data_IF_160751055916
#
_entry.id   IF_160751055916
#
_cell.length_a   1.000
_cell.length_b   1.000
_cell.length_c   1.000
_cell.angle_alpha   90.00
_cell.angle_beta   90.00
_cell.angle_gamma   90.00
#
_symmetry.space_group_name_H-M   'P 1'
#
loop_
_entity.id
_entity.type
_entity.pdbx_description
1 polymer ?
#
# COMPACT_ATOMS: atom_id res chain seq x y z
N UNK A 1 -24.21 50.24 -19.89
CA UNK A 1 -23.41 50.78 -19.08
C UNK A 1 -21.79 49.46 -19.03
N UNK A 2 -20.82 49.62 -19.79
CA UNK A 2 -19.87 48.45 -19.62
C UNK A 2 -19.17 48.92 -18.88
N UNK A 3 -19.21 48.21 -17.36
CA UNK A 3 -17.70 48.86 -16.31
C UNK A 3 -16.70 48.33 -17.22
N UNK A 4 -15.20 49.02 -16.34
CA UNK A 4 -13.82 48.71 -16.45
C UNK A 4 -13.46 47.29 -16.62
N UNK A 5 -14.27 46.61 -15.22
CA UNK A 5 -14.01 45.27 -15.08
C UNK A 5 -14.31 44.63 -16.68
N UNK A 6 -15.47 44.83 -17.12
CA UNK A 6 -15.90 44.39 -18.89
C UNK A 6 -14.72 44.02 -19.50
N UNK A 7 -14.36 45.24 -19.60
CA UNK A 7 -13.07 45.89 -20.57
C UNK A 7 -12.41 44.72 -20.53
N UNK A 8 -12.00 44.76 -19.26
CA UNK A 8 -10.39 44.08 -18.16
C UNK A 8 -10.65 42.53 -19.14
N UNK A 9 -11.98 41.68 -18.69
CA UNK A 9 -12.03 40.15 -18.78
C UNK A 9 -11.86 40.27 -20.16
N UNK A 10 -12.40 41.07 -21.36
CA UNK A 10 -12.16 40.71 -22.77
C UNK A 10 -11.05 40.72 -23.21
N UNK A 11 -10.25 42.17 -22.43
CA UNK A 11 -8.77 42.20 -23.08
C UNK A 11 -7.74 40.43 -22.28
N UNK A 12 -8.17 40.54 -21.31
CA UNK A 12 -7.35 39.39 -20.43
C UNK A 12 -8.02 37.86 -20.95
N UNK A 13 -9.24 37.77 -21.54
CA UNK A 13 -9.94 36.91 -22.55
C UNK A 13 -9.44 36.36 -23.51
N UNK A 14 -8.58 37.48 -24.21
CA UNK A 14 -7.62 37.05 -25.73
C UNK A 14 -6.97 36.32 -25.15
N UNK A 15 -6.82 35.32 -25.48
CA UNK A 15 -5.73 34.39 -25.65
C UNK A 15 -4.32 35.29 -26.15
N UNK A 16 -3.21 34.87 -25.82
CA UNK A 16 -2.42 35.20 -26.52
C UNK A 16 -1.75 34.95 -27.70
N UNK A 17 -2.26 36.39 -28.52
CA UNK A 17 -1.54 36.90 -29.73
C UNK A 17 -0.61 35.74 -30.37
N UNK A 18 -0.44 34.48 -31.00
CA UNK A 18 0.63 34.04 -30.65
C UNK A 18 1.78 34.95 -31.56
N UNK A 19 2.82 35.00 -31.32
CA UNK A 19 4.11 35.90 -31.35
C UNK A 19 4.04 35.92 -32.93
N UNK A 20 4.33 36.85 -34.00
CA UNK A 20 4.53 36.49 -35.67
C UNK A 20 5.50 36.41 -35.48
N UNK A 21 5.51 34.89 -36.18
CA UNK A 21 6.47 34.06 -36.41
C UNK A 21 7.39 35.11 -37.46
N UNK A 22 8.94 34.88 -37.22
CA UNK A 22 9.98 35.87 -37.44
C UNK A 22 9.75 35.73 -39.45
N UNK A 23 9.67 36.64 -39.84
CA UNK A 23 10.35 36.61 -41.63
C UNK A 23 11.22 35.87 -41.79
N UNK A 24 10.64 34.33 -42.51
CA UNK A 24 11.62 33.30 -42.57
C UNK A 24 12.40 33.42 -44.33
N UNK A 25 13.76 33.13 -44.21
CA UNK A 25 13.75 33.19 -45.59
C UNK A 25 13.41 32.19 -46.63
N UNK A 26 13.70 32.62 -47.88
CA UNK A 26 13.22 31.71 -49.00
C UNK A 26 14.05 30.57 -48.54
N UNK A 27 15.28 30.28 -48.21
CA UNK A 27 15.77 29.05 -47.92
C UNK A 27 15.36 28.18 -46.78
N UNK A 28 14.54 29.13 -46.09
CA UNK A 28 14.10 28.35 -44.98
C UNK A 28 12.51 27.57 -45.15
N UNK A 29 11.70 28.08 -45.84
CA UNK A 29 10.78 28.11 -46.54
C UNK A 29 10.55 26.92 -48.09
N UNK A 30 11.59 26.80 -48.49
CA UNK A 30 12.53 25.58 -49.18
C UNK A 30 12.32 24.38 -48.27
N UNK A 31 13.56 24.87 -47.20
CA UNK A 31 13.94 23.77 -46.19
C UNK A 31 12.20 22.73 -45.90
N UNK A 32 11.57 23.79 -45.55
CA UNK A 32 10.42 23.40 -45.02
C UNK A 32 9.55 22.53 -45.43
N UNK A 33 9.18 23.11 -46.69
CA UNK A 33 8.35 21.85 -47.60
C UNK A 33 9.00 20.82 -48.15
N UNK A 34 10.62 20.71 -48.10
CA UNK A 34 11.06 19.50 -48.27
C UNK A 34 10.91 18.77 -46.76
N UNK A 35 11.21 19.49 -45.92
CA UNK A 35 10.73 18.62 -44.90
C UNK A 35 9.54 18.32 -44.67
N UNK A 36 8.12 18.83 -44.65
CA UNK A 36 7.11 18.25 -45.08
C UNK A 36 6.84 17.38 -46.02
N UNK A 37 7.48 17.19 -47.52
CA UNK A 37 7.24 16.17 -48.17
C UNK A 37 7.80 14.85 -47.31
N UNK A 38 9.44 14.84 -47.09
CA UNK A 38 9.82 13.33 -46.35
C UNK A 38 9.01 13.07 -45.32
N UNK A 39 8.55 13.65 -44.51
CA UNK A 39 7.57 13.01 -43.27
C UNK A 39 6.59 12.70 -43.95
N UNK A 40 5.62 13.37 -45.13
CA UNK A 40 4.58 12.78 -45.62
C UNK A 40 5.25 11.61 -46.45
N UNK A 41 6.48 11.13 -47.09
CA UNK A 41 6.55 9.95 -47.84
C UNK A 41 6.92 9.23 -46.44
N UNK A 42 7.79 9.50 -45.59
CA UNK A 42 8.01 8.51 -43.80
C UNK A 42 6.56 7.49 -43.97
N UNK A 43 5.71 9.19 -43.43
CA UNK A 43 4.34 8.40 -42.96
C UNK A 43 3.60 7.39 -44.31
N UNK A 44 3.50 7.65 -45.24
CA UNK A 44 3.24 6.79 -46.37
C UNK A 44 4.07 5.48 -46.09
N UNK A 45 5.06 5.18 -46.11
CA UNK A 45 5.48 4.43 -46.29
C UNK A 45 5.03 3.07 -44.95
N UNK A 46 5.23 4.26 -43.58
CA UNK A 46 4.61 3.21 -42.27
C UNK A 46 3.44 2.75 -42.58
N UNK A 47 2.60 3.46 -43.21
CA UNK A 47 1.11 3.32 -43.71
C UNK A 47 0.59 1.64 -44.48
N UNK A 48 2.08 1.81 -45.32
CA UNK A 48 2.20 1.00 -46.58
C UNK A 48 2.87 -0.67 -45.48
N UNK A 49 3.67 -0.59 -44.73
CA UNK A 49 4.13 -1.48 -43.89
C UNK A 49 3.32 -1.74 -43.02
N UNK A 50 2.12 -0.85 -42.55
CA UNK A 50 1.30 -1.54 -41.54
C UNK A 50 -0.11 -2.19 -42.40
N UNK A 51 -0.68 -1.63 -43.12
CA UNK A 51 -1.27 -2.27 -44.58
C UNK A 51 -0.66 -3.67 -44.74
N UNK A 52 0.55 -3.82 -45.00
CA UNK A 52 1.42 -5.38 -45.47
C UNK A 52 1.17 -6.50 -44.46
N UNK A 53 1.58 -5.52 -43.18
CA UNK A 53 1.30 -6.63 -41.78
C UNK A 53 -0.26 -7.02 -41.67
N UNK A 54 -0.79 -6.12 -41.58
CA UNK A 54 -2.15 -6.39 -41.68
C UNK A 54 -2.77 -7.79 -42.42
N UNK A 55 -2.60 -7.37 -44.15
CA UNK A 55 -2.75 -8.34 -45.44
C UNK A 55 -2.02 -9.90 -44.33
N UNK A 56 -0.98 -9.63 -44.10
CA UNK A 56 -0.53 -11.06 -43.71
C UNK A 56 -0.32 -11.42 -42.69
N UNK A 57 -0.86 -10.94 -41.72
CA UNK A 57 -2.04 -11.54 -40.59
C UNK A 57 -2.96 -12.14 -41.17
N UNK A 58 -4.13 -11.81 -41.64
CA UNK A 58 -5.11 -12.04 -42.29
C UNK A 58 -5.39 -13.09 -42.87
N UNK A 59 -3.68 -13.79 -43.72
CA UNK A 59 -3.67 -14.87 -44.86
C UNK A 59 -2.90 -16.12 -43.74
N UNK A 60 -2.20 -15.30 -43.06
CA UNK A 60 -1.25 -16.61 -42.16
C UNK A 60 -2.02 -16.57 -40.64
N UNK A 61 -2.78 -15.31 -40.67
CA UNK A 61 -3.45 -15.17 -38.48
C UNK A 61 -2.47 -14.60 -37.81
N UNK A 62 -2.70 -13.91 -36.67
CA UNK A 62 -2.29 -13.17 -35.54
C UNK A 62 -0.57 -13.67 -35.61
N UNK A 63 0.02 -13.39 -35.62
CA UNK A 63 1.47 -13.08 -35.09
C UNK A 63 1.50 -12.24 -33.95
N UNK A 64 2.17 -12.82 -33.02
CA UNK A 64 2.78 -12.19 -31.75
C UNK A 64 3.59 -10.94 -31.68
N UNK A 65 3.17 -10.05 -31.51
CA UNK A 65 4.42 -8.83 -31.57
C UNK A 65 5.69 -8.88 -30.27
N UNK A 66 5.12 -10.00 -29.56
CA UNK A 66 6.16 -10.52 -28.08
C UNK A 66 5.70 -12.04 -28.02
N UNK A 67 6.88 -12.70 -28.14
CA UNK A 67 6.92 -14.13 -28.11
C UNK A 67 6.06 -14.88 -26.67
N UNK A 68 4.98 -14.82 -26.33
CA UNK A 68 4.56 -15.01 -25.07
C UNK A 68 4.09 -16.47 -24.87
N UNK A 69 4.51 -17.22 -23.92
CA UNK A 69 3.82 -18.86 -24.18
C UNK A 69 2.19 -19.16 -24.44
N UNK A 70 1.55 -17.62 -24.02
CA UNK A 70 0.30 -18.14 -23.85
C UNK A 70 -0.38 -17.76 -25.19
N UNK A 71 0.47 -16.98 -26.22
CA UNK A 71 -0.40 -16.24 -27.62
C UNK A 71 0.00 -17.50 -28.87
N UNK A 72 1.00 -18.84 -28.44
CA UNK A 72 1.26 -19.57 -29.22
C UNK A 72 0.24 -20.35 -29.31
N UNK A 73 -0.33 -20.53 -27.95
CA UNK A 73 -2.12 -21.33 -28.14
C UNK A 73 -3.21 -20.96 -28.61
N UNK A 74 -3.30 -20.16 -29.51
CA UNK A 74 -4.56 -19.25 -29.92
C UNK A 74 -4.22 -18.95 -31.60
N UNK A 75 -2.91 -19.25 -32.10
CA UNK A 75 -2.85 -19.90 -33.78
C UNK A 75 -3.91 -20.34 -34.36
N UNK A 76 -5.16 -20.57 -34.15
CA UNK A 76 -5.67 -21.62 -35.20
C UNK A 76 -5.92 -20.49 -36.61
N UNK A 77 -4.70 -20.18 -37.15
CA UNK A 77 -4.67 -18.87 -38.29
C UNK A 77 -4.71 -20.21 -39.73
N UNK A 78 -5.40 -19.85 -40.61
CA UNK A 78 -5.33 -20.65 -42.22
C UNK A 78 -4.40 -21.41 -42.08
N UNK A 79 -4.37 -22.58 -42.88
CA UNK A 79 -3.47 -23.77 -42.87
C UNK A 79 -2.30 -23.34 -43.85
N UNK A 80 -1.10 -23.02 -43.31
CA UNK A 80 -0.04 -23.04 -44.05
C UNK A 80 0.29 -24.25 -44.55
N UNK A 81 0.91 -24.69 -45.90
CA UNK A 81 1.03 -26.05 -46.07
C UNK A 81 2.39 -26.96 -45.54
N UNK A 82 1.80 -27.60 -44.02
CA UNK A 82 2.64 -28.05 -43.55
C UNK A 82 2.67 -28.45 -42.10
N UNK A 83 3.00 -29.32 -41.28
CA UNK A 83 2.57 -29.66 -40.19
C UNK A 83 2.86 -28.28 -39.10
N UNK A 84 1.63 -28.48 -37.96
CA UNK A 84 1.67 -27.28 -37.15
C UNK A 84 2.97 -27.36 -36.33
N UNK A 85 3.88 -26.10 -37.06
CA UNK A 85 4.54 -25.79 -35.98
C UNK A 85 5.04 -25.36 -34.59
N UNK A 86 5.82 -26.72 -34.05
CA UNK A 86 5.44 -26.34 -32.07
C UNK A 86 5.87 -25.69 -31.47
N UNK A 87 6.01 -25.12 -30.45
CA UNK A 87 6.19 -23.79 -30.03
C UNK A 87 8.07 -23.49 -29.57
N UNK A 88 8.91 -24.79 -29.46
CA UNK A 88 10.53 -24.54 -29.41
C UNK A 88 10.68 -23.98 -31.13
N UNK A 89 9.82 -24.55 -32.34
CA UNK A 89 10.32 -24.37 -33.45
C UNK A 89 9.76 -22.60 -33.51
N UNK A 90 8.61 -22.21 -33.39
CA UNK A 90 8.52 -20.92 -33.41
C UNK A 90 9.72 -19.86 -32.80
N UNK A 91 9.45 -20.31 -31.70
CA UNK A 91 11.17 -19.68 -31.00
C UNK A 91 12.47 -19.41 -31.50
N UNK A 92 12.82 -20.47 -32.01
CA UNK A 92 14.37 -20.82 -33.55
C UNK A 92 13.55 -19.87 -34.08
N UNK A 93 12.91 -20.65 -35.07
CA UNK A 93 12.46 -19.14 -36.29
C UNK A 93 12.41 -17.83 -35.75
N UNK A 94 11.82 -17.56 -34.73
CA UNK A 94 11.71 -15.67 -34.02
C UNK A 94 13.14 -15.46 -34.11
N UNK A 95 14.19 -16.02 -33.65
CA UNK A 95 15.34 -16.18 -33.11
C UNK A 95 16.37 -15.63 -34.59
N UNK A 96 15.81 -16.67 -35.30
CA UNK A 96 16.95 -16.92 -36.57
C UNK A 96 16.14 -15.85 -37.50
N UNK A 97 14.87 -15.11 -37.78
CA UNK A 97 14.36 -14.22 -37.84
C UNK A 97 14.81 -12.98 -36.99
N UNK A 98 15.07 -12.77 -36.18
CA UNK A 98 15.79 -11.75 -35.66
C UNK A 98 17.08 -11.27 -35.86
N UNK A 99 18.32 -12.26 -36.17
CA UNK A 99 19.34 -12.38 -36.70
C UNK A 99 19.54 -12.20 -37.99
N UNK A 100 18.79 -12.58 -38.59
CA UNK A 100 18.93 -11.99 -39.80
C UNK A 100 17.95 -10.44 -40.30
N UNK A 101 17.38 -10.09 -39.39
CA UNK A 101 17.05 -8.99 -39.43
C UNK A 101 17.87 -7.61 -38.69
N UNK A 102 18.91 -7.93 -38.20
CA UNK A 102 19.89 -7.31 -37.36
C UNK A 102 21.49 -7.04 -38.48
N UNK A 103 21.13 -8.49 -39.75
CA UNK A 103 22.30 -8.17 -40.82
C UNK A 103 22.29 -6.96 -41.44
N UNK A 104 20.79 -7.16 -42.00
CA UNK A 104 20.65 -5.48 -42.28
C UNK A 104 19.56 -4.27 -42.18
N UNK A 105 20.31 -3.14 -42.19
CA UNK A 105 19.23 -2.03 -41.79
C UNK A 105 17.82 -1.81 -43.07
N UNK A 106 16.62 -1.95 -42.12
CA UNK A 106 15.48 -2.33 -42.85
C UNK A 106 15.36 -0.98 -43.19
N UNK A 107 15.55 0.18 -43.53
CA UNK A 107 15.51 1.79 -43.33
C UNK A 107 16.87 2.14 -43.79
N UNK A 108 16.89 2.53 -44.97
CA UNK A 108 18.15 3.55 -45.71
C UNK A 108 17.45 5.45 -45.89
N UNK A 109 17.75 6.21 -45.17
CA UNK A 109 17.05 7.44 -46.02
C UNK A 109 17.85 7.51 -46.94
N UNK A 110 17.50 8.63 -48.00
CA UNK A 110 18.07 9.28 -49.00
C UNK A 110 19.44 10.41 -48.88
N UNK A 111 19.75 10.11 -49.67
CA UNK A 111 20.77 11.21 -49.45
C UNK A 111 20.76 13.13 -49.39
N UNK A 112 19.33 12.95 -49.79
CA UNK A 112 18.32 14.21 -49.52
C UNK A 112 17.74 14.07 -48.81
N UNK A 113 17.55 13.75 -47.55
CA UNK A 113 16.60 13.16 -46.54
C UNK A 113 17.05 13.80 -45.34
N UNK A 114 16.23 14.55 -44.57
CA UNK A 114 16.67 15.72 -43.84
C UNK A 114 16.56 14.95 -42.59
N UNK A 115 15.96 13.73 -42.55
CA UNK A 115 16.23 13.06 -41.16
C UNK A 115 17.50 12.92 -39.70
N UNK A 116 18.14 13.33 -40.71
CA UNK A 116 19.77 13.34 -39.56
C UNK A 116 19.90 14.59 -39.25
N UNK A 117 19.45 15.97 -39.69
CA UNK A 117 19.25 17.16 -38.98
C UNK A 117 18.46 17.30 -38.11
N UNK A 118 17.30 16.77 -38.71
CA UNK A 118 15.65 17.03 -37.85
C UNK A 118 16.26 16.60 -36.14
N UNK A 119 16.70 15.11 -36.13
CA UNK A 119 17.01 14.56 -34.90
C UNK A 119 17.75 14.97 -34.24
N UNK A 120 19.07 15.50 -35.15
CA UNK A 120 19.96 16.41 -34.34
C UNK A 120 19.55 17.34 -33.88
N UNK A 121 18.83 18.12 -34.93
CA UNK A 121 18.39 18.83 -33.60
C UNK A 121 17.37 19.05 -32.40
N UNK A 122 16.59 18.03 -33.07
CA UNK A 122 15.23 17.54 -32.06
C UNK A 122 16.23 17.10 -30.50
N UNK A 123 17.24 16.50 -30.84
CA UNK A 123 17.99 15.94 -29.70
C UNK A 123 18.32 17.02 -28.63
N UNK A 124 19.31 17.77 -29.87
CA UNK A 124 20.18 18.87 -28.49
C UNK A 124 19.03 19.99 -28.39
N UNK A 125 17.91 20.04 -29.03
CA UNK A 125 17.00 21.00 -28.08
C UNK A 125 16.70 20.62 -26.84
N UNK A 126 15.92 19.25 -26.88
CA UNK A 126 16.02 18.87 -25.72
C UNK A 126 17.01 18.50 -24.70
N UNK A 127 18.01 17.75 -24.82
CA UNK A 127 18.90 17.89 -23.84
C UNK A 127 19.32 19.50 -24.09
N UNK A 128 19.43 20.54 -24.20
CA UNK A 128 19.83 21.63 -23.87
C UNK A 128 18.19 22.17 -22.26
N UNK A 129 16.95 21.90 -23.22
CA UNK A 129 15.98 21.93 -22.22
C UNK A 129 16.44 21.35 -20.88
N UNK A 130 16.91 20.06 -21.23
CA UNK A 130 16.54 18.71 -19.90
C UNK A 130 17.83 19.54 -18.72
N UNK A 131 19.12 20.22 -19.43
CA UNK A 131 20.26 20.45 -18.83
C UNK A 131 20.13 21.81 -18.20
N UNK A 132 19.00 22.73 -18.42
CA UNK A 132 18.21 23.92 -17.79
C UNK A 132 17.47 23.54 -16.71
N UNK A 133 16.71 22.73 -16.81
CA UNK A 133 16.23 22.29 -15.79
C UNK A 133 16.63 21.59 -14.70
N UNK A 134 17.92 20.97 -15.19
CA UNK A 134 18.62 20.44 -14.06
C UNK A 134 19.24 21.35 -13.38
N UNK A 135 19.70 22.57 -14.23
CA UNK A 135 20.58 23.30 -13.63
C UNK A 135 19.86 24.41 -12.26
N UNK A 136 18.31 24.54 -12.91
CA UNK A 136 17.92 25.24 -12.01
C UNK A 136 17.77 24.29 -10.85
N UNK A 137 17.35 23.29 -10.92
CA UNK A 137 16.96 22.48 -9.57
C UNK A 137 18.63 22.17 -9.29
N UNK A 138 19.45 21.99 -9.31
CA UNK A 138 20.67 22.21 -8.65
C UNK A 138 21.27 23.41 -7.79
N UNK A 139 20.89 24.48 -8.67
CA UNK A 139 20.75 25.95 -8.41
C UNK A 139 19.72 25.97 -6.55
N UNK A 140 18.84 25.58 -6.89
CA UNK A 140 18.03 25.68 -5.80
C UNK A 140 18.45 24.79 -5.12
N UNK A 141 18.43 23.95 -4.76
CA UNK A 141 19.21 22.68 -4.05
C UNK A 141 20.53 23.32 -3.62
N UNK A 142 21.62 23.95 -3.88
CA UNK A 142 23.04 24.70 -3.10
C UNK A 142 22.56 26.16 -2.92
N UNK A 143 21.34 26.61 -2.93
CA UNK A 143 20.80 27.50 -2.44
C UNK A 143 19.97 27.07 -0.62
N UNK A 144 19.40 25.69 -0.43
CA UNK A 144 18.98 25.76 0.54
C UNK A 144 19.84 25.06 1.79
N UNK A 145 20.98 24.11 0.59
CA UNK A 145 22.38 23.86 1.35
C UNK A 145 23.09 24.71 1.99
N UNK A 146 23.34 25.93 1.15
CA UNK A 146 24.23 26.95 2.03
C UNK A 146 22.95 28.22 3.02
N UNK A 147 22.02 27.68 3.17
CA UNK A 147 21.22 28.05 3.92
C UNK A 147 21.34 27.44 4.80
N UNK A 148 20.84 26.60 5.16
CA UNK A 148 21.26 24.91 5.86
C UNK A 148 22.70 25.41 6.70
N UNK A 149 23.56 25.40 6.09
CA UNK A 149 25.46 25.01 6.36
C UNK A 149 25.35 26.45 7.49
N UNK A 150 24.90 28.13 6.97
CA UNK A 150 24.23 29.16 7.92
C UNK A 150 24.17 28.94 9.00
N UNK A 151 22.83 28.46 9.24
CA UNK A 151 22.07 27.95 9.98
C UNK A 151 22.74 27.18 10.90
N UNK A 152 23.46 26.36 10.59
CA UNK A 152 24.40 25.32 11.54
C UNK A 152 25.78 25.91 12.36
N UNK A 153 26.29 26.55 11.30
CA UNK A 153 27.19 27.73 11.88
C UNK A 153 26.88 28.12 12.54
N UNK A 154 25.95 29.27 12.68
CA UNK A 154 25.29 29.93 13.49
C UNK A 154 24.84 28.72 15.16
N UNK A 155 24.32 27.81 15.06
CA UNK A 155 23.85 26.78 15.83
C UNK A 155 24.69 26.41 17.06
N UNK A 156 25.87 26.24 15.70
CA UNK A 156 27.33 25.61 16.61
C UNK A 156 27.58 26.42 17.23
N UNK A 157 28.43 27.97 17.15
CA UNK A 157 28.76 29.13 18.04
C UNK A 157 28.16 29.39 18.71
N UNK A 158 26.62 29.45 19.00
CA UNK A 158 25.42 29.04 20.12
C UNK A 158 25.89 27.98 21.12
N UNK A 159 26.18 26.98 20.36
CA UNK A 159 26.60 25.79 21.56
C UNK A 159 28.33 25.71 22.37
N UNK A 160 28.96 26.61 21.34
CA UNK A 160 30.73 26.92 21.28
C UNK A 160 30.31 27.95 22.72
N UNK A 161 29.67 28.74 22.59
CA UNK A 161 29.36 30.06 23.83
C UNK A 161 28.45 29.64 25.08
N UNK A 162 27.82 28.69 25.04
CA UNK A 162 26.82 28.00 25.92
C UNK A 162 27.97 26.67 26.59
N UNK A 163 28.49 26.11 25.98
CA UNK A 163 29.46 25.12 26.53
C UNK A 163 31.10 26.27 27.39
N UNK A 164 31.48 26.95 26.85
CA UNK A 164 32.62 28.29 27.29
C UNK A 164 31.95 28.60 28.77
N UNK A 165 30.90 28.98 29.12
CA UNK A 165 30.03 29.83 29.99
C UNK A 165 29.43 28.40 31.00
N UNK A 166 29.29 27.43 30.65
CA UNK A 166 29.29 26.08 31.39
C UNK A 166 30.54 25.80 32.19
N UNK A 167 31.41 25.25 31.35
CA UNK A 167 32.42 25.63 31.92
C UNK A 167 33.64 26.47 32.74
N UNK A 168 33.09 27.95 32.79
CA UNK A 168 33.38 29.26 33.28
C UNK A 168 32.49 28.57 34.60
N UNK A 169 31.48 28.66 34.89
CA UNK A 169 30.46 28.62 35.51
C UNK A 169 30.73 27.54 36.34
N UNK A 170 31.44 26.16 35.97
CA UNK A 170 32.22 24.82 36.64
C UNK A 170 33.49 25.82 37.44
N UNK A 171 33.96 26.54 37.08
CA UNK A 171 35.16 26.88 37.42
C UNK A 171 35.15 27.12 38.72
N UNK A 172 33.84 28.72 38.95
CA UNK A 172 33.43 29.19 39.75
C UNK A 172 33.00 28.50 40.60
N UNK A 173 32.15 27.88 40.44
CA UNK A 173 31.21 27.09 41.24
C UNK A 173 31.50 25.97 41.76
N UNK A 174 32.71 24.69 41.81
CA UNK A 174 32.45 23.49 41.64
C UNK A 174 31.83 22.97 42.66
N UNK A 175 31.50 22.98 43.65
CA UNK A 175 30.66 22.38 44.87
C UNK A 175 29.22 21.97 44.63
N UNK A 176 28.53 23.18 43.55
CA UNK A 176 27.60 23.28 43.85
C UNK A 176 27.21 22.50 42.32
N UNK A 177 27.58 22.91 41.10
CA UNK A 177 28.06 21.74 39.92
C UNK A 177 28.08 20.23 40.15
N UNK A 178 28.68 19.51 41.21
CA UNK A 178 28.93 18.39 41.64
C UNK A 178 27.88 18.18 42.41
N UNK A 179 27.18 19.16 43.15
CA UNK A 179 26.18 18.52 43.60
C UNK A 179 24.52 18.50 42.76
N UNK A 180 24.79 18.70 41.70
CA UNK A 180 23.98 18.99 40.72
C UNK A 180 23.64 18.03 39.78
N UNK A 181 25.09 17.87 39.39
CA UNK A 181 24.98 16.26 38.78
C UNK A 181 25.18 15.41 39.41
N UNK A 182 24.73 15.09 40.64
CA UNK A 182 24.45 13.87 41.54
C UNK A 182 22.67 14.02 41.33
N UNK A 183 22.48 15.11 41.61
CA UNK A 183 21.02 15.07 41.22
C UNK A 183 20.46 14.28 39.81
N UNK A 184 21.10 14.70 38.83
CA UNK A 184 20.75 14.59 37.61
C UNK A 184 20.89 12.95 37.45
N UNK A 185 22.36 12.47 38.36
CA UNK A 185 22.59 11.18 37.94
C UNK A 185 21.61 10.19 39.08
N UNK A 186 20.74 11.04 40.01
CA UNK A 186 19.71 10.25 40.73
C UNK A 186 18.32 10.41 39.71
N UNK A 187 18.22 11.53 39.07
CA UNK A 187 17.22 11.57 38.28
C UNK A 187 16.97 10.30 37.05
N UNK A 188 18.10 9.93 36.48
CA UNK A 188 18.79 9.15 35.27
C UNK A 188 18.39 7.90 35.71
N UNK A 189 18.90 7.72 36.67
CA UNK A 189 18.56 6.50 37.16
C UNK A 189 17.02 5.74 37.55
N UNK A 190 15.98 6.79 38.14
CA UNK A 190 14.90 6.81 37.91
C UNK A 190 14.25 6.40 37.22
N UNK A 191 14.85 7.43 35.59
CA UNK A 191 13.90 6.92 34.29
C UNK A 191 14.46 5.88 33.79
N UNK A 192 15.61 4.99 34.45
CA UNK A 192 15.75 3.53 33.46
C UNK A 192 14.91 2.64 34.66
N UNK A 193 14.56 2.80 36.21
CA UNK A 193 14.03 1.84 36.83
C UNK A 193 12.46 1.99 35.92
N UNK A 194 11.80 3.47 36.25
CA UNK A 194 10.45 2.97 36.27
C UNK A 194 10.31 2.90 34.02
N UNK A 195 11.16 2.60 33.52
CA UNK A 195 11.16 2.09 32.25
C UNK A 195 11.07 0.48 32.32
N UNK A 196 11.54 0.08 33.18
CA UNK A 196 11.87 -1.53 33.13
C UNK A 196 10.99 -1.95 34.35
N UNK A 197 10.09 -0.96 35.24
CA UNK A 197 8.99 -1.63 35.40
C UNK A 197 7.67 -1.34 34.68
N UNK A 198 7.80 -0.69 33.90
CA UNK A 198 6.55 -0.47 32.54
C UNK A 198 6.80 -1.71 31.79
N UNK A 199 7.86 -1.84 31.54
CA UNK A 199 8.09 -2.92 30.75
C UNK A 199 7.82 -4.65 31.22
N UNK A 200 7.72 -4.72 32.71
CA UNK A 200 7.42 -5.71 33.54
C UNK A 200 5.72 -5.70 33.41
N UNK A 201 5.12 -4.56 33.89
CA UNK A 201 4.00 -4.99 34.24
C UNK A 201 3.03 -4.96 32.11
N UNK A 202 3.75 -4.47 31.26
CA UNK A 202 3.63 -5.08 30.13
C UNK A 202 3.09 -6.71 29.65
N UNK A 203 4.94 -7.31 30.04
CA UNK A 203 5.21 -8.77 30.16
C UNK A 203 3.98 -9.51 30.58
N UNK A 204 3.58 -8.85 31.86
CA UNK A 204 2.37 -9.34 32.61
C UNK A 204 0.71 -8.99 32.17
N UNK A 205 1.25 -8.37 31.49
CA UNK A 205 -0.84 -7.85 30.82
C UNK A 205 -0.99 -8.87 29.39
N UNK A 206 0.43 -8.78 28.50
CA UNK A 206 0.52 -9.76 27.61
C UNK A 206 -0.11 -11.32 28.00
N UNK A 207 0.91 -11.66 29.51
CA UNK A 207 0.51 -13.34 29.46
C UNK A 207 -1.04 -13.21 30.18
N UNK A 208 -1.49 -12.29 30.67
CA UNK A 208 -2.72 -12.25 31.33
C UNK A 208 -3.65 -12.26 29.61
N UNK A 209 -3.65 -11.51 29.03
CA UNK A 209 -4.45 -11.81 27.53
C UNK A 209 -4.18 -12.91 26.96
N UNK A 210 -2.94 -13.50 26.92
CA UNK A 210 -2.75 -14.91 26.74
C UNK A 210 -3.65 -15.84 26.99
N UNK A 211 -3.62 -15.86 28.62
CA UNK A 211 -4.37 -16.88 29.58
C UNK A 211 -5.88 -17.02 29.36
N UNK A 212 -6.69 -15.25 29.45
CA UNK A 212 -8.13 -15.25 28.38
C UNK A 212 -8.19 -15.86 27.33
N UNK A 213 -7.42 -15.72 26.33
CA UNK A 213 -7.78 -16.26 24.69
C UNK A 213 -7.65 -17.78 24.98
N UNK A 214 -6.85 -18.63 25.69
CA UNK A 214 -6.45 -19.81 25.99
C UNK A 214 -7.90 -20.40 26.59
N UNK A 215 -8.10 -19.90 28.36
CA UNK A 215 -9.19 -19.88 28.46
C UNK A 215 -10.56 -19.93 27.51
N UNK A 216 -10.95 -18.81 26.46
CA UNK A 216 -12.15 -18.42 26.00
C UNK A 216 -11.46 -19.47 24.86
N UNK A 217 -10.62 -20.26 24.41
CA UNK A 217 -10.64 -21.27 23.18
C UNK A 217 -10.87 -22.73 23.90
N UNK A 218 -10.48 -22.97 24.99
CA UNK A 218 -11.32 -24.08 26.16
C UNK A 218 -12.71 -24.35 26.20
N UNK A 219 -13.08 -22.95 26.42
CA UNK A 219 -14.58 -23.17 27.01
C UNK A 219 -15.69 -23.20 25.33
N UNK A 220 -14.56 -22.69 24.39
CA UNK A 220 -15.57 -22.92 22.70
C UNK A 220 -15.55 -24.73 22.32
N UNK A 221 -14.23 -24.85 23.12
CA UNK A 221 -14.19 -26.65 22.62
C UNK A 221 -15.25 -27.73 23.43
N UNK A 222 -15.04 -26.90 24.72
CA UNK A 222 -15.96 -27.66 26.07
C UNK A 222 -17.44 -27.68 25.61
N UNK A 223 -18.23 -26.16 25.28
CA UNK A 223 -19.65 -26.07 24.79
C UNK A 223 -19.98 -26.39 23.35
N UNK A 224 -18.74 -26.54 22.95
CA UNK A 224 -19.03 -27.16 21.00
C UNK A 224 -18.97 -28.67 21.06
N UNK A 225 -18.38 -29.53 22.10
CA UNK A 225 -18.52 -31.15 22.17
C UNK A 225 -19.62 -31.31 23.08
N UNK A 226 -20.10 -30.44 24.03
CA UNK A 226 -21.59 -30.54 24.68
C UNK A 226 -23.05 -30.84 23.74
N UNK A 227 -22.48 -29.29 23.20
CA UNK A 227 -23.86 -29.76 22.14
C UNK A 227 -23.36 -30.93 21.29
N UNK A 228 -22.19 -31.14 20.70
CA UNK A 228 -22.52 -32.30 19.83
C UNK A 228 -22.82 -33.48 20.48
N UNK A 229 -22.36 -33.89 21.83
CA UNK A 229 -23.21 -34.82 22.16
C UNK A 229 -24.55 -34.77 22.58
N UNK A 230 -25.12 -33.44 22.92
CA UNK A 230 -26.55 -33.37 23.28
C UNK A 230 -27.34 -33.72 21.77
N UNK A 231 -26.78 -33.39 20.87
CA UNK A 231 -27.44 -33.61 19.69
C UNK A 231 -27.32 -34.92 18.61
N UNK A 232 -26.66 -36.04 19.34
CA UNK A 232 -26.27 -37.31 19.08
C UNK A 232 -27.41 -38.06 20.16
N UNK A 233 -27.55 -37.87 21.82
CA UNK A 233 -29.05 -38.08 21.93
C UNK A 233 -29.95 -37.97 21.87
N UNK A 234 -30.89 -36.42 21.62
CA UNK A 234 -31.67 -35.82 20.93
C UNK A 234 -32.10 -35.57 19.61
N UNK A 235 -32.26 -36.89 18.46
CA UNK A 235 -32.15 -36.60 16.95
C UNK A 235 -32.79 -35.16 16.54
N UNK A 236 -32.55 -34.47 16.82
CA UNK A 236 -32.42 -33.22 16.04
C UNK A 236 -31.10 -32.72 14.93
N UNK A 237 -31.33 -32.47 14.03
CA UNK A 237 -30.30 -31.93 13.44
C UNK A 237 -30.64 -30.55 13.16
N UNK A 238 -29.83 -29.58 14.00
CA UNK A 238 -29.53 -28.37 14.07
C UNK A 238 -28.63 -27.88 12.70
N UNK A 239 -29.73 -26.81 12.37
CA UNK A 239 -28.50 -25.94 11.03
C UNK A 239 -27.60 -25.41 11.17
N UNK A 240 -26.35 -25.51 10.56
CA UNK A 240 -25.19 -24.62 10.89
C UNK A 240 -24.88 -23.49 11.39
N UNK A 241 -25.80 -22.63 10.90
CA UNK A 241 -25.82 -20.89 11.57
C UNK A 241 -27.09 -20.73 12.86
N UNK A 242 -27.60 -21.91 13.11
CA UNK A 242 -28.31 -22.15 14.54
C UNK A 242 -27.39 -22.73 15.40
N UNK A 243 -26.42 -23.70 14.76
CA UNK A 243 -25.52 -23.98 16.34
C UNK A 243 -24.52 -23.22 16.40
N UNK A 244 -24.19 -22.31 15.30
CA UNK A 244 -22.59 -21.47 15.98
C UNK A 244 -23.45 -20.02 16.42
N UNK A 245 -24.91 -20.01 16.21
CA UNK A 245 -25.97 -19.04 17.42
C UNK A 245 -25.55 -19.36 18.95
N UNK A 246 -26.35 -20.83 18.96
CA UNK A 246 -26.39 -20.93 19.99
C UNK A 246 -24.54 -21.32 20.95
N UNK A 247 -23.79 -21.64 20.08
CA UNK A 247 -22.42 -21.61 21.05
C UNK A 247 -22.31 -19.91 21.32
N UNK A 248 -22.29 -19.25 20.41
CA UNK A 248 -21.97 -17.48 21.05
C UNK A 248 -22.96 -17.53 22.05
N UNK A 249 -24.51 -18.32 21.98
CA UNK A 249 -24.90 -17.10 23.14
C UNK A 249 -24.84 -17.96 24.66
N UNK A 250 -24.27 -19.15 24.34
CA UNK A 250 -23.88 -19.81 25.90
C UNK A 250 -22.37 -19.51 26.32
N UNK A 251 -21.12 -19.38 25.22
CA UNK A 251 -20.38 -18.42 25.76
C UNK A 251 -20.18 -17.17 25.80
N UNK A 252 -21.34 -16.59 25.45
CA UNK A 252 -21.66 -15.36 26.05
C UNK A 252 -22.79 -15.29 27.38
N UNK A 253 -22.84 -16.23 27.78
CA UNK A 253 -23.88 -16.26 29.23
C UNK A 253 -22.84 -16.74 30.08
N UNK A 254 -21.83 -17.69 29.88
CA UNK A 254 -20.84 -18.33 30.48
C UNK A 254 -19.73 -16.75 30.76
N UNK A 255 -19.54 -16.29 30.00
CA UNK A 255 -18.79 -14.78 30.30
C UNK A 255 -19.79 -13.79 31.29
N UNK A 256 -20.65 -13.45 31.25
CA UNK A 256 -21.84 -13.51 31.75
C UNK A 256 -21.87 -13.37 33.58
N UNK A 257 -21.81 -14.73 33.49
CA UNK A 257 -22.00 -15.65 34.65
C UNK A 257 -20.13 -15.32 35.43
N UNK A 258 -19.15 -15.41 35.16
CA UNK A 258 -17.71 -14.91 35.69
C UNK A 258 -17.52 -13.51 35.74
N UNK A 259 -17.88 -12.89 34.66
CA UNK A 259 -17.88 -11.17 34.95
C UNK A 259 -18.76 -10.61 36.30
N UNK A 260 -20.04 -11.18 36.80
CA UNK A 260 -20.40 -10.82 37.93
C UNK A 260 -20.22 -11.44 38.95
N UNK A 261 -18.94 -12.85 39.22
CA UNK A 261 -18.16 -12.97 40.27
C UNK A 261 -16.80 -12.13 40.13
N UNK A 262 -16.71 -11.78 39.14
CA UNK A 262 -14.88 -11.12 39.20
C UNK A 262 -15.25 -10.14 39.82
N UNK A 263 -16.70 -9.25 39.30
CA UNK A 263 -17.23 -7.73 39.42
C UNK A 263 -17.59 -7.83 41.19
N UNK A 264 -17.30 -8.86 41.58
CA UNK A 264 -17.97 -9.16 43.44
C UNK A 264 -19.98 -8.66 43.24
N UNK A 265 -20.32 -8.06 42.32
CA UNK A 265 -21.94 -8.20 42.44
C UNK A 265 -22.80 -9.48 42.14
N UNK A 266 -22.91 -9.85 43.34
CA UNK A 266 -23.94 -11.41 43.72
C UNK A 266 -25.21 -11.32 42.36
N UNK A 267 -25.09 -10.96 41.21
CA UNK A 267 -26.48 -11.02 40.51
C UNK A 267 -26.51 -12.48 40.05
N UNK A 268 -28.00 -12.46 40.18
CA UNK A 268 -29.15 -13.08 39.61
C UNK A 268 -29.45 -13.18 37.81
N UNK A 269 -28.59 -14.19 37.02
CA UNK A 269 -28.56 -13.52 35.57
C UNK A 269 -30.10 -14.77 35.08
N UNK A 270 -30.94 -13.83 34.75
CA UNK A 270 -31.77 -14.11 33.91
C UNK A 270 -31.42 -14.78 32.91
N UNK A 271 -31.99 -16.54 32.46
CA UNK A 271 -32.23 -16.76 31.03
C UNK A 271 -33.41 -17.29 30.86
N UNK A 272 -33.46 -17.32 29.48
CA UNK A 272 -34.87 -17.07 28.98
C UNK A 272 -35.48 -19.09 28.92
N UNK A 273 -36.77 -19.22 29.15
CA UNK A 273 -37.00 -20.33 28.29
C UNK A 273 -36.95 -20.40 26.95
N UNK A 274 -36.42 -21.98 26.72
CA UNK A 274 -36.76 -22.36 25.10
C UNK A 274 -35.65 -21.61 24.36
N UNK A 275 -34.36 -21.33 25.17
CA UNK A 275 -33.27 -21.00 23.90
C UNK A 275 -31.88 -22.13 24.53
N UNK A 276 -31.30 -22.08 23.65
CA UNK A 276 -30.16 -23.32 23.67
C UNK A 276 -29.46 -23.40 25.04
N UNK A 277 -29.09 -21.79 25.88
CA UNK A 277 -28.32 -21.25 26.82
C UNK A 277 -29.10 -22.19 28.33
N UNK A 278 -30.63 -22.52 28.29
CA UNK A 278 -31.68 -23.32 29.46
C UNK A 278 -30.82 -24.49 29.24
N UNK A 279 -30.57 -24.90 28.03
CA UNK A 279 -29.73 -26.41 27.87
C UNK A 279 -28.79 -26.78 28.70
N UNK A 280 -27.99 -25.63 28.42
CA UNK A 280 -26.55 -25.83 28.59
C UNK A 280 -26.43 -25.49 29.88
N UNK A 281 -27.65 -24.93 31.13
CA UNK A 281 -27.76 -24.41 32.11
C UNK A 281 -28.50 -25.86 32.91
N UNK A 282 -29.17 -26.45 32.35
CA UNK A 282 -29.67 -28.13 32.58
C UNK A 282 -28.20 -28.91 33.06
N UNK A 283 -27.75 -28.75 32.06
CA UNK A 283 -26.51 -30.16 32.56
C UNK A 283 -25.18 -28.75 33.69
N UNK A 284 -25.45 -27.75 33.80
CA UNK A 284 -24.21 -27.10 34.52
C UNK A 284 -25.01 -27.53 35.95
N UNK A 285 -26.55 -27.54 36.16
CA UNK A 285 -27.43 -27.92 37.17
C UNK A 285 -27.16 -28.83 37.70
N UNK A 286 -27.21 -30.04 36.99
CA UNK A 286 -26.88 -31.42 37.06
C UNK A 286 -25.50 -31.73 37.62
N UNK A 287 -25.28 -31.06 37.52
CA UNK A 287 -23.04 -30.99 37.81
C UNK A 287 -23.05 -30.16 39.35
N UNK A 288 -23.94 -29.93 39.32
CA UNK A 288 -23.64 -28.69 40.93
C UNK A 288 -23.00 -27.54 40.97
N UNK A 289 -22.90 -27.43 39.62
CA UNK A 289 -22.22 -25.55 39.26
C UNK A 289 -23.05 -24.72 39.47
N UNK A 290 -24.31 -24.81 39.16
CA UNK A 290 -25.41 -23.55 39.22
C UNK A 290 -26.43 -23.42 40.34
N UNK A 291 -26.69 -22.55 40.99
CA UNK A 291 -28.00 -22.18 41.87
C UNK A 291 -29.16 -21.86 41.29
N UNK A 292 -30.09 -22.20 41.00
CA UNK A 292 -31.78 -21.36 40.62
C UNK A 292 -32.51 -21.04 41.04
N UNK A 293 -32.78 -20.19 41.04
CA UNK A 293 -34.29 -19.70 41.33
C UNK A 293 -35.34 -19.18 40.83
N UNK A 294 -36.44 -19.72 40.59
CA UNK A 294 -37.75 -19.80 39.97
C UNK A 294 -38.36 -18.11 40.59
N UNK A 295 -37.99 -17.37 39.55
CA UNK A 295 -39.05 -15.99 40.09
C UNK A 295 -40.02 -15.42 38.54
N UNK A 296 -41.60 -15.57 38.96
CA UNK A 296 -42.34 -15.14 38.26
C UNK A 296 -42.19 -15.57 36.62
N UNK A 297 -41.77 -16.61 36.56
CA UNK A 297 -41.63 -17.42 35.65
C UNK A 297 -40.63 -16.97 34.10
N UNK A 298 -39.33 -16.21 34.63
CA UNK A 298 -37.91 -16.33 33.91
C UNK A 298 -37.07 -16.81 35.16
N UNK A 299 -36.30 -17.83 34.32
CA UNK A 299 -35.46 -18.49 34.90
C UNK A 299 -34.27 -17.51 35.52
N UNK A 300 -33.91 -17.50 36.82
CA UNK A 300 -32.22 -17.13 37.45
C UNK A 300 -31.13 -18.04 37.74
N UNK A 301 -30.16 -17.71 37.24
CA UNK A 301 -29.21 -18.72 37.69
C UNK A 301 -27.99 -17.73 37.57
N UNK A 302 -26.86 -18.26 39.14
CA UNK A 302 -25.76 -18.19 39.58
C UNK A 302 -24.99 -18.95 39.63
N UNK A 303 -24.02 -18.64 39.22
CA UNK A 303 -22.48 -19.46 39.94
C UNK A 303 -22.52 -20.18 41.36
N UNK A 304 -22.33 -21.12 41.60
CA UNK A 304 -22.28 -21.67 43.20
C UNK A 304 -20.21 -21.12 43.30
N UNK A 305 -20.50 -20.37 44.58
CA UNK A 305 -19.40 -19.95 45.31
C UNK A 305 -18.39 -21.08 45.84
N UNK A 306 -17.98 -21.81 45.14
CA UNK A 306 -16.79 -22.87 45.87
C UNK A 306 -15.57 -22.08 46.11
N UNK A 307 -16.00 -21.16 47.64
CA UNK A 307 -15.21 -20.87 48.47
C UNK A 307 -13.86 -20.74 48.15
N UNK A 308 -12.65 -19.84 48.07
CA UNK A 308 -11.35 -19.30 47.99
C UNK A 308 -11.06 -19.88 49.59
#
# INVERSE_FOLDING_TARGET
>A
MDTKAHKLRLLLGRAPVPAPEPARSVSQEVYRRKLAADIARTINFIRQADDAIERLQKQLGPWPAVFNESAARTSEGPALPGPPWGLETCRQAHLLAHFEVYKQMPYQPMKNDLIGIATGLTLTLDAVVQQAAAAETLRRQNEATTAQIAHLAAVLSDYKRANTLVLERVREHPRRTAEMQRRIARVSSFGAEAADKLAHVQRLSDGATALEDRLHAHLLDVVTRLYAMMDWENAHVMDEDTFTKSIAGSVLLVKRLVSSVAEGTDKWVTVRPGTAEERLMEVMIRNDLLLHRDDRGDLEVRLRDYGL
#
